data_IF_368953752425
#
_entry.id   IF_368953752425
#
_cell.length_a   1.000
_cell.length_b   1.000
_cell.length_c   1.000
_cell.angle_alpha   90.00
_cell.angle_beta   90.00
_cell.angle_gamma   90.00
#
_symmetry.space_group_name_H-M   'P 1'
#
loop_
_entity.id
_entity.type
_entity.pdbx_description
1 polymer ?
#
# COMPACT_ATOMS: atom_id res chain seq x y z
N UNK A 1 6.82 16.80 22.15
CA UNK A 1 7.32 16.80 20.71
C UNK A 1 8.50 17.29 20.03
N UNK A 2 9.31 16.14 19.11
CA UNK A 2 10.09 16.87 19.21
C UNK A 2 10.38 17.08 17.73
N UNK A 3 11.02 18.19 17.37
CA UNK A 3 10.72 18.91 16.19
C UNK A 3 11.68 18.26 15.17
N UNK A 4 11.05 18.02 14.25
CA UNK A 4 11.60 17.32 13.01
C UNK A 4 13.27 17.81 12.49
N UNK A 5 14.33 17.51 12.78
CA UNK A 5 15.44 18.32 11.91
C UNK A 5 15.52 18.10 10.58
N UNK A 6 14.99 19.18 9.71
CA UNK A 6 15.60 19.23 8.75
C UNK A 6 16.60 19.48 8.08
N UNK A 7 17.58 18.89 7.31
CA UNK A 7 18.29 19.68 6.59
C UNK A 7 18.40 20.90 6.77
N UNK A 8 19.85 21.24 6.75
CA UNK A 8 19.96 22.81 7.01
C UNK A 8 19.88 23.93 5.74
N UNK A 9 20.19 23.14 4.62
CA UNK A 9 20.53 23.54 3.06
C UNK A 9 18.77 23.73 2.97
N UNK A 10 17.90 22.74 3.21
CA UNK A 10 16.36 22.67 2.94
C UNK A 10 15.64 23.81 3.96
N UNK A 11 16.40 24.10 4.71
CA UNK A 11 15.74 25.09 5.78
C UNK A 11 15.23 26.32 5.50
N UNK A 12 17.22 26.28 4.76
CA UNK A 12 17.07 27.69 4.70
C UNK A 12 16.23 28.24 2.93
N UNK A 13 16.52 27.01 2.54
CA UNK A 13 15.57 27.89 1.14
C UNK A 13 14.10 27.95 1.49
N UNK A 14 13.52 27.52 2.46
CA UNK A 14 12.21 27.27 2.77
C UNK A 14 12.36 28.35 3.21
N UNK A 15 12.79 29.29 4.07
CA UNK A 15 13.27 30.74 5.23
C UNK A 15 13.53 31.52 3.74
N UNK A 16 14.31 31.58 2.38
CA UNK A 16 13.97 32.17 1.48
C UNK A 16 12.99 32.55 1.23
N UNK A 17 12.55 31.40 0.66
CA UNK A 17 11.06 31.28 -0.46
C UNK A 17 9.70 31.95 0.72
N UNK A 18 9.50 31.85 1.91
CA UNK A 18 9.20 32.26 2.72
C UNK A 18 9.16 33.97 2.93
N UNK A 19 10.32 34.07 2.72
CA UNK A 19 10.60 35.74 2.69
C UNK A 19 10.91 36.11 1.14
N UNK A 20 10.80 35.38 -0.02
CA UNK A 20 10.46 36.12 -1.14
C UNK A 20 9.22 36.27 -1.69
N UNK A 21 8.18 35.06 -1.10
CA UNK A 21 7.27 35.17 -1.37
C UNK A 21 6.01 35.92 -0.25
N UNK A 22 6.69 36.25 0.87
CA UNK A 22 5.52 37.00 2.26
C UNK A 22 4.31 35.78 1.83
N UNK A 23 4.83 34.73 2.71
CA UNK A 23 3.89 33.74 2.64
C UNK A 23 3.24 34.23 4.37
N UNK A 24 2.06 33.97 3.74
CA UNK A 24 1.03 34.52 5.19
C UNK A 24 0.08 33.63 5.58
N UNK A 25 -0.12 32.94 4.40
CA UNK A 25 -2.10 32.33 4.16
C UNK A 25 -1.32 30.46 3.41
N UNK A 26 -2.36 29.91 3.60
CA UNK A 26 -2.12 29.01 2.75
C UNK A 26 -2.43 29.03 1.04
N UNK A 27 -3.42 30.10 0.98
CA UNK A 27 -3.17 30.58 -0.53
C UNK A 27 -1.77 31.45 -0.94
N UNK A 28 -1.19 31.92 -0.15
CA UNK A 28 0.23 32.28 -0.78
C UNK A 28 1.56 30.61 -0.80
N UNK A 29 1.22 29.75 -0.66
CA UNK A 29 1.91 28.85 -0.42
C UNK A 29 1.33 28.40 -1.67
N UNK A 30 0.18 27.64 -1.97
CA UNK A 30 -0.38 27.75 -3.21
C UNK A 30 0.63 28.53 -4.16
N UNK A 31 0.08 30.01 -4.19
CA UNK A 31 0.98 30.94 -5.44
C UNK A 31 2.59 30.42 -5.15
N UNK A 32 2.85 30.45 -4.25
CA UNK A 32 4.31 30.17 -4.21
C UNK A 32 5.10 28.92 -5.22
N UNK A 33 4.27 27.76 -4.97
CA UNK A 33 3.92 26.63 -5.43
C UNK A 33 4.23 26.86 -7.18
N UNK A 34 2.95 27.31 -7.59
CA UNK A 34 2.36 27.62 -8.72
C UNK A 34 3.68 28.07 -9.45
N UNK A 35 4.31 29.47 -8.92
CA UNK A 35 5.38 30.41 -9.28
C UNK A 35 6.45 29.18 -9.77
N UNK A 36 6.95 28.61 -8.78
CA UNK A 36 8.08 27.92 -8.34
C UNK A 36 8.04 26.50 -10.00
N UNK A 37 6.62 25.82 -9.77
CA UNK A 37 6.57 24.53 -10.81
C UNK A 37 6.67 25.05 -12.15
N UNK A 38 5.56 26.69 -12.53
CA UNK A 38 5.79 27.12 -13.83
C UNK A 38 7.43 27.71 -14.10
N UNK A 39 8.14 28.10 -13.40
CA UNK A 39 9.45 28.18 -13.66
C UNK A 39 10.61 27.42 -13.63
N UNK A 40 9.90 25.71 -13.01
CA UNK A 40 11.02 24.75 -13.12
C UNK A 40 10.52 23.92 -14.36
N UNK A 41 9.06 24.26 -14.66
CA UNK A 41 9.17 23.78 -16.31
C UNK A 41 9.52 24.65 -17.61
N UNK A 42 9.70 25.84 -16.75
CA UNK A 42 10.29 26.74 -18.26
C UNK A 42 12.06 26.56 -18.31
N UNK A 43 12.65 26.21 -16.89
CA UNK A 43 14.24 25.64 -17.38
C UNK A 43 14.05 24.52 -18.06
N UNK A 44 12.79 23.36 -17.59
CA UNK A 44 13.32 21.43 -18.57
C UNK A 44 13.16 21.94 -19.93
N UNK A 45 12.30 23.22 -20.12
CA UNK A 45 11.96 23.36 -21.60
C UNK A 45 12.51 24.36 -22.54
N UNK A 46 14.12 25.10 -21.42
CA UNK A 46 15.29 25.21 -21.71
C UNK A 46 16.43 24.43 -22.36
N UNK A 47 15.96 23.25 -21.06
CA UNK A 47 17.26 21.98 -21.64
C UNK A 47 16.52 21.32 -23.16
N UNK A 48 15.39 21.05 -23.16
CA UNK A 48 14.97 20.59 -24.38
C UNK A 48 15.49 20.87 -25.62
N UNK A 49 15.24 22.62 -25.77
CA UNK A 49 15.66 22.93 -26.95
C UNK A 49 16.64 23.23 -27.29
N UNK A 50 17.87 23.36 -25.66
CA UNK A 50 19.48 23.22 -26.12
C UNK A 50 19.69 21.90 -26.68
N UNK A 51 19.20 20.58 -26.15
CA UNK A 51 19.74 19.35 -26.95
C UNK A 51 19.06 19.40 -28.52
N UNK A 52 17.85 20.12 -28.56
CA UNK A 52 17.58 19.64 -29.85
C UNK A 52 18.34 20.62 -30.93
N UNK A 53 18.80 21.78 -30.73
CA UNK A 53 19.74 22.46 -31.36
C UNK A 53 21.00 22.49 -31.56
N UNK A 54 21.25 21.47 -30.04
CA UNK A 54 22.61 21.31 -29.64
C UNK A 54 23.60 22.55 -29.53
N UNK A 55 22.90 23.76 -29.33
CA UNK A 55 24.17 24.52 -28.42
C UNK A 55 23.16 25.11 -27.10
N UNK A 56 23.39 25.94 -26.43
CA UNK A 56 22.98 26.76 -25.25
C UNK A 56 22.83 28.12 -25.46
N UNK A 57 21.70 28.52 -24.72
CA UNK A 57 21.42 30.13 -24.68
C UNK A 57 22.53 31.00 -24.61
N UNK A 58 22.67 31.65 -25.79
CA UNK A 58 23.77 32.81 -26.22
C UNK A 58 24.73 32.07 -26.49
N UNK A 59 24.96 30.90 -27.41
CA UNK A 59 25.64 29.85 -27.86
C UNK A 59 25.45 29.80 -29.28
N UNK A 60 26.38 30.00 -30.33
CA UNK A 60 26.38 29.55 -31.54
C UNK A 60 26.77 28.85 -31.92
N UNK A 61 25.33 28.18 -33.07
CA UNK A 61 26.04 26.58 -33.69
C UNK A 61 26.19 27.26 -34.98
N UNK A 62 26.60 25.88 -35.59
CA UNK A 62 26.71 26.30 -37.23
C UNK A 62 25.52 25.18 -37.82
N UNK A 63 24.79 25.75 -37.68
CA UNK A 63 23.19 24.92 -37.95
C UNK A 63 22.27 26.05 -38.76
N UNK A 64 21.25 25.31 -39.49
CA UNK A 64 20.27 25.66 -40.48
C UNK A 64 19.50 26.32 -39.26
N UNK A 65 19.18 26.30 -37.99
CA UNK A 65 17.91 25.86 -37.29
C UNK A 65 18.60 27.14 -36.13
N UNK A 66 18.03 28.08 -35.71
CA UNK A 66 17.79 28.95 -34.81
C UNK A 66 16.88 28.79 -33.85
N UNK A 67 16.77 29.64 -32.47
CA UNK A 67 15.94 30.02 -31.77
C UNK A 67 15.07 31.17 -32.10
N UNK A 68 13.50 31.16 -31.87
CA UNK A 68 12.72 31.51 -32.58
C UNK A 68 11.90 32.26 -31.67
N UNK A 69 12.37 32.95 -30.00
CA UNK A 69 11.68 33.66 -29.23
C UNK A 69 10.73 32.28 -28.13
N UNK A 70 9.81 32.90 -27.71
CA UNK A 70 9.01 31.77 -26.78
C UNK A 70 7.29 32.25 -27.16
N UNK A 71 6.52 30.98 -26.98
CA UNK A 71 4.86 31.39 -26.82
C UNK A 71 4.52 30.68 -25.63
N UNK A 72 3.67 32.05 -25.57
CA UNK A 72 3.02 31.56 -23.84
C UNK A 72 2.13 30.26 -24.24
N UNK A 73 1.91 29.76 -23.30
CA UNK A 73 0.90 28.42 -23.48
C UNK A 73 0.44 28.59 -21.95
N UNK A 74 -0.49 28.25 -21.82
CA UNK A 74 -1.71 28.35 -20.29
C UNK A 74 -2.05 26.52 -20.42
N UNK A 75 -1.87 26.04 -19.00
CA UNK A 75 -1.28 24.66 -18.87
C UNK A 75 -2.33 24.69 -17.45
N UNK A 76 -3.04 23.48 -17.25
CA UNK A 76 -3.70 23.34 -16.02
C UNK A 76 -2.68 22.46 -15.27
N UNK A 77 -2.67 22.53 -13.91
CA UNK A 77 -1.93 21.81 -12.92
C UNK A 77 -2.44 21.63 -11.31
N UNK A 78 -2.08 20.74 -10.85
CA UNK A 78 -2.70 20.78 -9.49
C UNK A 78 -2.83 21.83 -8.75
N UNK A 79 -1.84 22.77 -9.02
CA UNK A 79 -2.21 24.22 -8.23
C UNK A 79 -3.08 25.50 -8.73
N UNK A 80 -3.26 25.26 -10.41
CA UNK A 80 -4.31 25.85 -10.80
C UNK A 80 -3.50 25.86 -12.57
N UNK A 81 -4.24 26.98 -13.20
CA UNK A 81 -3.75 27.39 -14.59
C UNK A 81 -2.45 28.06 -14.43
N UNK A 82 -1.25 27.98 -15.16
CA UNK A 82 0.32 28.26 -15.05
C UNK A 82 0.00 28.58 -16.89
N UNK A 83 0.82 29.55 -16.61
CA UNK A 83 1.25 30.52 -18.24
C UNK A 83 2.98 30.32 -18.06
N UNK A 84 2.99 29.50 -18.85
CA UNK A 84 4.27 29.30 -19.89
C UNK A 84 5.34 29.46 -20.56
N UNK A 85 6.19 29.86 -20.71
CA UNK A 85 6.61 30.37 -21.78
C UNK A 85 7.24 29.46 -22.68
N UNK A 86 6.90 28.72 -23.94
CA UNK A 86 7.26 27.48 -24.65
C UNK A 86 8.59 28.25 -25.47
N UNK A 87 9.93 27.51 -25.45
CA UNK A 87 10.97 28.23 -26.29
C UNK A 87 10.22 27.69 -27.77
N UNK A 88 10.71 29.05 -28.89
CA UNK A 88 10.32 28.01 -30.19
C UNK A 88 11.46 28.08 -31.04
N UNK A 89 11.85 27.50 -32.00
CA UNK A 89 13.11 27.10 -33.13
C UNK A 89 12.47 28.03 -34.55
N UNK A 90 13.05 28.11 -35.13
CA UNK A 90 12.94 29.10 -36.44
C UNK A 90 12.22 27.98 -37.61
N UNK A 91 12.83 26.81 -37.27
CA UNK A 91 11.70 25.59 -38.53
C UNK A 91 10.72 25.05 -37.79
N UNK A 92 10.48 25.00 -36.91
CA UNK A 92 8.88 25.01 -35.65
C UNK A 92 9.01 23.34 -35.87
N UNK A 93 10.22 22.66 -35.98
CA UNK A 93 10.65 21.38 -35.44
C UNK A 93 10.72 20.75 -34.25
N UNK A 94 11.19 22.08 -33.31
CA UNK A 94 11.24 21.74 -31.79
C UNK A 94 9.62 21.26 -31.64
N UNK A 95 9.56 19.97 -30.89
CA UNK A 95 8.52 19.36 -29.95
C UNK A 95 8.62 18.98 -28.74
N UNK A 96 8.37 19.79 -27.56
CA UNK A 96 8.56 19.67 -26.39
C UNK A 96 7.90 18.27 -26.11
N UNK A 97 8.73 17.72 -25.25
CA UNK A 97 8.42 16.25 -24.26
C UNK A 97 7.67 16.51 -23.22
N UNK A 98 8.10 17.75 -22.15
CA UNK A 98 7.65 18.17 -21.36
C UNK A 98 5.75 18.31 -21.17
N UNK A 99 5.86 19.65 -21.87
CA UNK A 99 4.34 20.24 -22.20
C UNK A 99 4.33 20.31 -23.64
N UNK A 100 3.87 18.95 -24.04
CA UNK A 100 3.40 18.50 -26.01
C UNK A 100 2.44 19.37 -26.35
N UNK A 101 2.35 20.08 -27.94
CA UNK A 101 1.94 21.00 -28.61
C UNK A 101 0.41 20.92 -27.85
N UNK A 102 -0.21 19.72 -27.88
CA UNK A 102 -1.41 19.27 -27.60
C UNK A 102 -2.21 19.26 -26.68
N UNK A 103 -1.35 19.29 -25.75
CA UNK A 103 -1.77 18.74 -23.92
C UNK A 103 -1.13 20.44 -23.36
N UNK A 104 -2.48 20.34 -22.24
CA UNK A 104 -2.64 21.58 -21.45
C UNK A 104 -2.47 21.48 -19.99
N UNK A 105 -2.46 19.73 -19.68
CA UNK A 105 -2.64 19.02 -18.54
C UNK A 105 -1.45 18.56 -17.95
N UNK A 106 -0.67 19.24 -17.37
CA UNK A 106 0.62 19.05 -16.61
C UNK A 106 1.01 18.06 -15.39
N UNK A 107 -0.44 17.91 -14.90
CA UNK A 107 -0.99 16.92 -13.75
C UNK A 107 -0.21 15.54 -14.12
N UNK A 108 -0.74 14.68 -15.36
CA UNK A 108 -0.39 13.81 -15.76
C UNK A 108 1.48 13.54 -15.34
N UNK A 109 2.00 14.64 -15.27
CA UNK A 109 3.65 13.81 -14.82
C UNK A 109 3.95 13.62 -13.25
N UNK A 110 3.17 14.14 -12.60
CA UNK A 110 3.37 14.14 -10.99
C UNK A 110 2.44 12.55 -11.02
N UNK A 111 1.55 12.55 -11.16
CA UNK A 111 0.43 11.41 -11.10
C UNK A 111 1.23 10.04 -11.56
N UNK A 112 2.12 10.02 -13.06
CA UNK A 112 3.12 9.55 -12.89
C UNK A 112 4.52 9.00 -12.36
N UNK A 113 5.04 10.03 -11.82
CA UNK A 113 5.68 10.03 -10.26
C UNK A 113 5.17 9.10 -9.54
N UNK A 114 4.24 9.74 -9.11
CA UNK A 114 3.41 8.90 -8.38
C UNK A 114 2.58 7.88 -7.90
N UNK A 115 2.48 7.48 -9.34
CA UNK A 115 2.33 5.80 -10.55
C UNK A 115 3.53 5.01 -9.94
N UNK A 116 5.04 5.64 -10.15
CA UNK A 116 5.83 5.01 -10.53
C UNK A 116 6.25 5.04 -9.09
N UNK A 117 6.57 5.32 -7.98
CA UNK A 117 6.35 5.40 -6.52
C UNK A 117 5.14 4.14 -5.65
N UNK A 118 4.15 3.92 -6.32
CA UNK A 118 3.57 3.58 -5.61
C UNK A 118 4.02 1.78 -6.34
N UNK A 119 4.37 1.43 -7.38
CA UNK A 119 4.63 0.18 -7.97
C UNK A 119 5.60 0.39 -7.24
N UNK A 120 7.15 1.10 -6.24
CA UNK A 120 8.17 0.36 -5.33
C UNK A 120 9.29 1.18 -6.08
N UNK A 121 9.32 1.95 -7.26
CA UNK A 121 10.57 2.90 -7.81
C UNK A 121 11.15 3.63 -6.75
N UNK A 122 12.87 3.41 -6.43
CA UNK A 122 12.89 4.31 -6.36
C UNK A 122 13.35 5.69 -6.26
N UNK A 123 13.59 6.90 -5.54
CA UNK A 123 13.33 8.29 -5.90
C UNK A 123 14.65 8.81 -7.41
N UNK A 124 15.50 7.31 -7.44
CA UNK A 124 16.53 7.34 -8.25
C UNK A 124 15.68 7.15 -9.66
N UNK A 125 15.48 5.64 -9.43
CA UNK A 125 15.19 4.83 -10.74
C UNK A 125 13.85 5.82 -11.55
N UNK A 126 12.41 6.57 -10.73
CA UNK A 126 12.27 7.58 -11.12
C UNK A 126 12.63 8.65 -11.46
N UNK A 127 13.39 9.30 -11.31
CA UNK A 127 14.01 10.48 -12.30
C UNK A 127 14.57 10.06 -13.72
N UNK A 128 15.30 8.45 -13.15
CA UNK A 128 15.96 7.56 -14.61
C UNK A 128 14.70 7.80 -15.39
N UNK A 129 13.78 7.17 -14.90
CA UNK A 129 12.63 6.51 -16.14
C UNK A 129 12.03 7.93 -16.66
N UNK A 130 11.89 8.98 -15.95
CA UNK A 130 11.38 10.32 -16.19
C UNK A 130 12.25 11.03 -17.37
N UNK A 131 13.63 10.99 -17.41
CA UNK A 131 14.91 11.49 -18.30
C UNK A 131 14.81 10.50 -19.51
N UNK A 132 14.37 9.14 -19.09
CA UNK A 132 14.23 8.43 -20.35
C UNK A 132 12.90 8.36 -21.09
N UNK A 133 11.62 8.49 -20.70
CA UNK A 133 10.38 9.06 -21.39
C UNK A 133 10.06 10.47 -21.68
N UNK A 134 10.71 11.15 -21.12
CA UNK A 134 10.73 12.29 -21.42
C UNK A 134 11.88 13.65 -21.73
N UNK A 135 12.86 13.00 -21.87
CA UNK A 135 14.36 13.63 -22.02
C UNK A 135 14.53 14.22 -20.82
N UNK A 136 13.86 14.64 -20.03
CA UNK A 136 13.95 15.93 -18.93
C UNK A 136 14.71 15.11 -17.57
N UNK A 137 15.68 16.09 -17.34
CA UNK A 137 16.45 15.73 -16.08
C UNK A 137 15.77 15.90 -14.60
N UNK A 138 15.42 14.97 -14.30
CA UNK A 138 14.67 15.56 -12.29
C UNK A 138 15.48 15.41 -11.00
N UNK A 139 15.53 16.16 -10.61
CA UNK A 139 16.15 15.96 -9.02
C UNK A 139 15.70 14.85 -8.39
N UNK A 140 16.84 14.03 -7.81
CA UNK A 140 15.61 12.78 -6.43
C UNK A 140 14.87 13.69 -5.52
N UNK A 141 15.49 15.16 -5.47
CA UNK A 141 15.02 15.49 -4.33
C UNK A 141 13.29 16.20 -4.86
N UNK A 142 13.52 16.69 -6.03
CA UNK A 142 11.80 17.07 -6.38
C UNK A 142 11.34 15.73 -6.85
N UNK A 143 11.26 14.61 -7.17
CA UNK A 143 10.54 13.26 -7.00
C UNK A 143 10.08 13.07 -5.34
N UNK A 144 11.00 13.50 -4.51
CA UNK A 144 10.34 13.47 -2.90
C UNK A 144 9.67 14.05 -2.71
N UNK A 145 9.66 15.39 -2.60
CA UNK A 145 9.28 16.62 -2.37
C UNK A 145 7.41 16.82 -3.31
N UNK A 146 6.85 15.87 -4.05
CA UNK A 146 6.08 15.60 -5.22
C UNK A 146 5.07 14.25 -4.34
N UNK A 147 6.29 13.48 -3.87
CA UNK A 147 5.69 12.14 -3.15
C UNK A 147 5.17 12.38 -1.76
N UNK A 148 5.99 14.22 -1.35
CA UNK A 148 5.77 13.97 0.28
C UNK A 148 4.29 15.14 0.29
N UNK A 149 3.66 15.28 -1.79
CA UNK A 149 2.23 15.94 -1.21
C UNK A 149 1.41 14.69 -0.67
N UNK A 150 1.56 13.48 -0.84
CA UNK A 150 0.55 12.69 -0.08
C UNK A 150 0.56 12.57 1.53
N UNK A 151 1.48 13.08 2.24
CA UNK A 151 1.61 12.84 3.65
C UNK A 151 0.09 13.52 3.98
N UNK A 152 -0.05 14.49 4.09
CA UNK A 152 -1.72 15.17 4.40
C UNK A 152 -2.51 14.03 3.98
N UNK A 153 -2.80 13.28 3.26
CA UNK A 153 -3.77 12.10 2.75
C UNK A 153 -3.40 11.15 3.87
N UNK A 154 -2.46 10.54 3.81
CA UNK A 154 -2.09 9.45 4.78
C UNK A 154 -2.79 10.09 6.20
N UNK A 155 -2.62 10.84 6.79
CA UNK A 155 -2.79 11.45 7.80
C UNK A 155 -4.40 11.44 7.42
N UNK A 156 -5.02 11.85 6.85
CA UNK A 156 -6.91 11.79 6.89
C UNK A 156 -6.80 10.53 6.66
N UNK A 157 -6.64 9.55 5.92
CA UNK A 157 -6.65 8.40 6.02
C UNK A 157 -6.55 7.35 7.43
N UNK A 158 -5.63 7.80 7.86
CA UNK A 158 -5.36 7.20 9.17
C UNK A 158 -6.41 7.70 10.39
N UNK A 159 -6.46 8.68 9.98
CA UNK A 159 -7.78 9.36 11.05
C UNK A 159 -9.28 9.06 10.68
N UNK A 160 -9.33 8.71 9.45
CA UNK A 160 -10.95 8.75 8.89
C UNK A 160 -11.38 8.15 9.60
N UNK A 161 -13.04 8.10 9.87
CA UNK A 161 -14.16 7.24 10.52
C UNK A 161 -14.22 5.92 9.80
N UNK A 162 -14.41 4.89 10.78
CA UNK A 162 -14.82 3.39 10.22
C UNK A 162 -16.22 3.20 10.27
N UNK A 163 -16.65 2.14 9.47
CA UNK A 163 -18.13 1.24 10.27
C UNK A 163 -17.96 0.74 11.79
N UNK A 164 -19.01 0.67 12.25
CA UNK A 164 -19.57 0.21 13.24
C UNK A 164 -19.02 -1.08 13.95
N UNK A 165 -19.49 -1.96 12.92
CA UNK A 165 -19.77 -3.20 12.93
C UNK A 165 -19.15 -3.90 11.44
N UNK A 166 -17.81 -4.73 11.89
CA UNK A 166 -16.94 -5.55 10.56
C UNK A 166 -17.67 -7.06 10.78
N UNK A 167 -18.01 -7.93 9.77
CA UNK A 167 -18.26 -9.19 10.01
C UNK A 167 -17.53 -10.27 10.40
N UNK A 168 -15.83 -9.62 9.49
CA UNK A 168 -14.58 -10.45 9.03
C UNK A 168 -13.48 -8.87 9.11
N UNK A 169 -12.28 -9.52 9.96
CA UNK A 169 -11.30 -8.85 9.90
C UNK A 169 -10.36 -9.87 9.63
N UNK A 170 -9.46 -9.32 8.57
CA UNK A 170 -8.05 -9.75 8.48
C UNK A 170 -6.83 -9.47 9.27
N UNK A 171 -5.81 -10.15 9.55
CA UNK A 171 -4.65 -9.32 9.55
C UNK A 171 -3.74 -10.26 9.24
N UNK A 172 -2.95 -9.55 8.54
CA UNK A 172 -1.45 -10.30 8.42
C UNK A 172 -0.57 -9.25 8.16
N UNK A 173 0.79 -9.98 7.99
CA UNK A 173 2.19 -8.99 8.15
C UNK A 173 3.14 -9.47 6.93
N UNK A 174 3.27 -8.24 6.80
CA UNK A 174 4.70 -8.15 5.14
C UNK A 174 5.61 -7.77 6.42
N UNK A 175 7.19 -7.76 5.67
CA UNK A 175 8.24 -7.53 6.24
C UNK A 175 9.37 -6.93 4.97
N UNK A 176 9.22 -5.27 5.35
CA UNK A 176 10.49 -4.66 5.14
C UNK A 176 11.77 -4.26 5.43
N UNK A 177 12.56 -3.96 4.52
CA UNK A 177 13.94 -3.34 5.39
C UNK A 177 13.76 -1.84 5.00
N UNK A 178 14.41 -1.37 6.72
CA UNK A 178 14.02 0.02 6.73
C UNK A 178 15.37 0.72 7.32
N UNK A 179 15.79 1.79 6.95
CA UNK A 179 16.73 2.35 7.15
C UNK A 179 16.56 3.41 8.31
N UNK A 180 16.73 3.19 9.54
CA UNK A 180 16.78 3.73 10.53
C UNK A 180 18.01 4.73 11.12
N UNK A 181 18.60 5.49 11.60
CA UNK A 181 19.92 6.08 12.38
C UNK A 181 21.29 4.94 11.71
N UNK A 182 21.25 5.21 10.25
CA UNK A 182 22.31 4.23 9.54
C UNK A 182 22.01 3.02 9.24
N UNK A 183 21.21 2.56 10.25
CA UNK A 183 21.34 0.72 10.13
C UNK A 183 20.48 0.36 9.68
N UNK A 184 20.32 -0.55 8.46
CA UNK A 184 19.19 -1.15 8.20
C UNK A 184 18.50 -2.57 8.83
N UNK A 185 17.20 -2.23 8.88
CA UNK A 185 16.67 -3.57 10.12
C UNK A 185 15.47 -4.01 9.69
N UNK A 186 14.43 -5.14 9.85
CA UNK A 186 13.22 -5.79 9.35
C UNK A 186 12.22 -4.69 10.01
N UNK A 187 11.28 -4.21 9.53
CA UNK A 187 9.75 -4.23 9.98
C UNK A 187 9.29 -4.88 9.60
N UNK A 188 8.08 -5.09 10.68
CA UNK A 188 6.80 -5.31 10.14
C UNK A 188 5.46 -4.61 9.67
N UNK A 189 5.04 -4.58 8.67
CA UNK A 189 4.12 -3.99 8.30
C UNK A 189 2.82 -4.52 8.40
N UNK A 190 1.76 -4.39 9.20
CA UNK A 190 0.51 -4.91 9.72
C UNK A 190 -0.94 -4.48 9.01
N UNK A 191 -1.10 -5.55 8.82
CA UNK A 191 -2.35 -4.82 7.44
C UNK A 191 -3.80 -5.60 8.14
N UNK A 192 -4.65 -4.74 8.55
CA UNK A 192 -6.51 -5.16 9.13
C UNK A 192 -6.86 -4.75 8.04
N UNK A 193 -7.64 -5.40 7.39
CA UNK A 193 -8.71 -6.04 6.36
C UNK A 193 -9.99 -6.17 6.46
N UNK A 194 -10.54 -5.43 6.91
CA UNK A 194 -12.27 -5.43 6.64
C UNK A 194 -13.14 -5.89 5.78
N UNK A 195 -14.07 -6.62 6.12
CA UNK A 195 -15.25 -6.75 5.61
C UNK A 195 -16.61 -6.40 6.81
N UNK A 196 -17.18 -5.08 6.29
CA UNK A 196 -18.07 -4.65 6.20
C UNK A 196 -19.63 -5.48 6.49
N UNK A 197 -21.01 -4.86 6.53
CA UNK A 197 -22.07 -5.32 6.97
C UNK A 197 -22.85 -5.40 5.21
N UNK A 198 -22.04 -5.08 4.48
CA UNK A 198 -22.48 -4.34 2.97
C UNK A 198 -21.51 -5.79 2.09
N UNK A 199 -20.98 -6.69 2.53
CA UNK A 199 -19.84 -7.30 2.23
C UNK A 199 -19.25 -6.39 1.29
N UNK A 200 -18.72 -5.26 2.07
CA UNK A 200 -17.94 -4.71 0.79
C UNK A 200 -15.85 -4.55 2.02
N UNK A 201 -15.17 -5.10 0.92
CA UNK A 201 -13.95 -4.86 1.40
C UNK A 201 -12.99 -2.86 1.64
N UNK A 202 -12.41 -2.85 2.93
CA UNK A 202 -11.84 -1.98 3.20
C UNK A 202 -10.22 -2.54 3.94
N UNK A 203 -9.19 -1.51 3.85
CA UNK A 203 -7.85 -1.32 4.59
C UNK A 203 -8.38 -0.89 6.04
N UNK A 204 -8.78 -0.93 6.68
CA UNK A 204 -8.91 -0.15 7.67
C UNK A 204 -7.53 0.56 8.46
N UNK A 205 -6.36 -0.57 8.79
CA UNK A 205 -5.16 0.48 8.96
C UNK A 205 -4.00 -0.49 8.58
N UNK A 206 -2.96 -0.03 8.56
CA UNK A 206 -1.85 -0.24 8.29
C UNK A 206 -0.26 0.03 9.30
N UNK A 207 -0.21 -0.55 10.09
CA UNK A 207 0.63 -0.37 11.19
C UNK A 207 2.16 -0.61 11.00
N UNK A 208 3.32 0.12 11.09
CA UNK A 208 4.94 -0.38 10.79
C UNK A 208 5.28 -0.05 12.26
N UNK A 209 5.43 -1.89 12.78
CA UNK A 209 5.71 -2.19 14.01
C UNK A 209 7.50 -3.06 13.79
N UNK A 210 8.23 -2.63 14.75
CA UNK A 210 9.57 -3.46 14.78
C UNK A 210 9.28 -5.04 15.77
N UNK A 211 8.38 -5.04 16.32
CA UNK A 211 7.61 -6.82 17.16
C UNK A 211 6.52 -7.18 17.64
N UNK A 212 6.59 -8.70 17.05
CA UNK A 212 4.92 -8.59 17.76
C UNK A 212 4.91 -8.65 19.13
N UNK A 213 3.62 -8.23 19.58
CA UNK A 213 3.61 -7.79 21.09
C UNK A 213 2.29 -8.35 21.16
N UNK A 214 1.83 -8.26 22.33
CA UNK A 214 0.29 -7.82 22.87
C UNK A 214 0.14 -6.32 23.26
N UNK A 215 0.82 -5.63 23.20
CA UNK A 215 0.82 -4.23 23.57
C UNK A 215 0.66 -3.44 22.05
N UNK A 216 1.53 -3.79 21.05
CA UNK A 216 1.01 -3.39 19.66
C UNK A 216 0.05 -3.77 19.01
N UNK A 217 -0.58 -4.69 19.15
CA UNK A 217 -1.98 -5.55 18.60
C UNK A 217 -3.39 -4.48 19.61
N UNK A 218 -3.08 -4.14 20.78
CA UNK A 218 -3.53 -3.10 21.73
C UNK A 218 -4.27 -2.13 21.16
N UNK A 219 -2.71 -1.55 21.02
CA UNK A 219 -1.87 -0.29 19.56
C UNK A 219 -3.45 0.05 19.11
N UNK A 220 -3.00 -0.97 17.86
CA UNK A 220 -4.03 -1.16 16.53
C UNK A 220 -5.46 -1.38 17.28
N UNK A 221 -5.57 -2.18 17.77
CA UNK A 221 -7.27 -2.68 18.07
C UNK A 221 -8.15 -1.15 18.68
N UNK A 222 -7.36 -0.50 19.53
CA UNK A 222 -8.01 0.39 20.12
C UNK A 222 -7.66 1.70 18.92
N UNK A 223 -6.57 1.89 18.30
CA UNK A 223 -7.07 3.08 17.03
C UNK A 223 -7.92 2.56 16.05
N UNK A 224 -8.41 1.27 16.24
CA UNK A 224 -9.98 0.95 15.31
C UNK A 224 -11.12 1.43 16.37
N UNK A 225 -11.27 1.02 17.40
CA UNK A 225 -12.01 1.62 18.22
C UNK A 225 -12.40 2.94 18.16
N UNK A 226 -11.21 3.97 18.41
CA UNK A 226 -11.24 5.25 18.82
C UNK A 226 -11.64 6.10 17.15
N UNK A 227 -11.41 5.28 16.17
CA UNK A 227 -12.31 5.57 14.82
C UNK A 227 -13.32 4.96 14.34
N UNK A 228 -14.07 4.29 15.48
CA UNK A 228 -15.65 4.21 15.61
C UNK A 228 -15.85 2.60 15.53
N UNK A 229 -15.32 2.01 15.23
CA UNK A 229 -15.21 0.19 15.56
C UNK A 229 -15.95 -0.25 17.16
N UNK A 230 -17.14 -0.57 16.93
CA UNK A 230 -17.70 -1.27 18.24
C UNK A 230 -17.53 -2.51 18.12
N UNK A 231 -17.83 -3.19 17.14
CA UNK A 231 -17.52 -4.59 16.85
C UNK A 231 -17.18 -5.22 15.81
N UNK A 232 -16.12 -6.58 16.26
CA UNK A 232 -16.13 -7.43 14.92
C UNK A 232 -16.74 -8.91 15.31
N UNK A 233 -16.93 -9.50 14.69
CA UNK A 233 -17.90 -10.73 14.79
C UNK A 233 -16.92 -11.86 14.57
N UNK A 234 -15.85 -11.88 13.34
CA UNK A 234 -14.74 -13.08 13.31
C UNK A 234 -13.36 -12.11 13.34
N UNK A 235 -12.23 -12.47 13.72
CA UNK A 235 -11.17 -12.09 13.58
C UNK A 235 -10.41 -13.64 13.09
N UNK A 236 -9.65 -13.23 11.68
CA UNK A 236 -8.54 -13.94 10.96
C UNK A 236 -6.75 -13.23 11.17
N UNK A 237 -6.43 -14.55 11.69
CA UNK A 237 -4.71 -13.39 11.82
C UNK A 237 -4.12 -14.68 11.40
N UNK A 238 -3.10 -14.90 11.72
CA UNK A 238 -1.39 -16.12 11.63
C UNK A 238 -1.39 -16.15 13.01
N UNK A 239 -0.64 -17.30 13.66
CA UNK A 239 -0.56 -17.30 14.80
C UNK A 239 0.57 -16.20 15.18
N UNK A 240 0.03 -14.71 15.74
CA UNK A 240 0.61 -14.07 15.88
C UNK A 240 1.08 -14.03 17.08
N UNK A 241 2.22 -13.62 17.54
CA UNK A 241 2.22 -13.40 19.32
C UNK A 241 1.42 -12.58 20.03
N UNK A 242 1.02 -12.67 20.68
CA UNK A 242 0.20 -12.00 21.58
C UNK A 242 -1.27 -11.84 21.21
N UNK A 243 -1.20 -11.76 20.53
CA UNK A 243 -3.06 -10.89 19.11
C UNK A 243 -4.32 -12.43 19.92
N UNK A 244 -4.34 -13.27 20.93
CA UNK A 244 -5.66 -13.86 20.81
C UNK A 244 -6.04 -12.71 22.13
N UNK A 245 -4.46 -12.72 23.31
CA UNK A 245 -5.13 -12.23 24.54
C UNK A 245 -5.65 -10.89 24.25
N UNK A 246 -4.67 -10.07 23.23
CA UNK A 246 -5.46 -8.58 22.63
C UNK A 246 -6.47 -8.63 22.49
N UNK A 247 -7.21 -9.52 21.07
CA UNK A 247 -8.75 -9.52 20.94
C UNK A 247 -9.45 -9.98 21.94
N UNK A 248 -9.13 -10.72 22.97
CA UNK A 248 -10.20 -10.70 24.01
C UNK A 248 -10.00 -9.44 24.80
N UNK A 249 -9.00 -8.64 25.05
CA UNK A 249 -9.07 -7.50 25.55
C UNK A 249 -10.09 -6.14 24.73
N UNK A 250 -9.85 -6.30 24.03
CA UNK A 250 -10.20 -5.04 23.08
C UNK A 250 -11.98 -5.41 22.57
N UNK A 251 -12.08 -6.90 21.79
CA UNK A 251 -13.02 -7.08 21.40
C UNK A 251 -13.49 -8.58 21.84
N UNK A 252 -13.84 -8.46 23.02
CA UNK A 252 -14.13 -9.71 23.75
C UNK A 252 -15.14 -10.41 23.65
N UNK A 253 -16.04 -9.73 22.56
CA UNK A 253 -17.25 -10.99 22.15
C UNK A 253 -16.47 -11.64 20.28
N UNK A 254 -15.43 -11.14 19.99
CA UNK A 254 -14.95 -11.47 18.63
C UNK A 254 -14.64 -12.65 19.16
N UNK A 255 -15.01 -13.66 17.82
CA UNK A 255 -14.36 -14.86 17.49
C UNK A 255 -12.82 -14.77 16.86
N UNK A 256 -12.05 -15.23 17.45
CA UNK A 256 -10.32 -15.31 17.11
C UNK A 256 -10.56 -16.83 16.14
N UNK A 257 -9.96 -16.81 14.82
CA UNK A 257 -9.91 -17.51 13.90
C UNK A 257 -8.77 -18.06 13.30
N UNK A 258 -7.63 -18.96 13.45
CA UNK A 258 -6.43 -19.00 12.47
C UNK A 258 -6.89 -19.51 11.33
N UNK A 259 -5.61 -18.90 10.27
CA UNK A 259 -5.85 -18.83 8.91
C UNK A 259 -5.30 -20.10 8.41
N UNK A 260 -6.30 -21.06 8.16
CA UNK A 260 -5.71 -22.53 7.67
C UNK A 260 -4.80 -22.20 6.19
N UNK A 261 -4.90 -21.05 5.26
CA UNK A 261 -3.96 -21.64 4.18
C UNK A 261 -2.84 -20.96 5.17
N UNK A 262 -2.55 -20.00 5.59
CA UNK A 262 -0.97 -20.64 6.73
C UNK A 262 -0.83 -22.06 7.24
N UNK A 263 -1.59 -22.42 7.75
CA UNK A 263 -0.69 -23.61 8.34
C UNK A 263 -1.15 -24.91 7.35
N UNK A 264 -1.69 -24.74 5.67
CA UNK A 264 -1.07 -25.37 5.31
C UNK A 264 0.07 -25.35 4.80
N UNK A 265 0.11 -24.15 3.84
CA UNK A 265 1.20 -23.45 3.80
C UNK A 265 3.19 -24.20 4.62
N UNK A 266 2.62 -23.69 6.25
CA UNK A 266 3.33 -24.20 7.18
C UNK A 266 3.69 -26.09 6.59
N UNK A 267 2.83 -26.50 7.01
CA UNK A 267 2.74 -28.10 6.84
C UNK A 267 3.05 -28.53 5.53
N UNK A 268 3.08 -27.68 4.13
CA UNK A 268 3.86 -28.72 2.80
C UNK A 268 4.50 -27.72 2.98
N UNK A 269 5.26 -26.86 3.92
CA UNK A 269 6.78 -26.13 3.27
C UNK A 269 7.78 -27.14 3.09
N UNK A 270 8.04 -28.50 3.83
CA UNK A 270 9.19 -28.97 3.74
C UNK A 270 8.30 -30.57 3.26
N UNK A 271 7.68 -30.59 2.15
CA UNK A 271 7.04 -32.03 2.01
C UNK A 271 7.80 -31.95 0.17
N UNK A 272 7.93 -33.04 -0.10
CA UNK A 272 8.49 -33.23 -1.33
C UNK A 272 7.61 -32.76 -2.34
N UNK A 273 7.87 -32.20 -4.02
CA UNK A 273 6.60 -31.74 -5.10
C UNK A 273 5.93 -32.80 -5.10
N UNK A 274 6.67 -33.98 -5.45
CA UNK A 274 5.65 -35.53 -5.94
C UNK A 274 4.70 -35.27 -4.59
N UNK A 275 4.49 -35.34 -3.64
CA UNK A 275 3.70 -35.59 -2.46
C UNK A 275 2.53 -34.50 -1.91
N UNK A 276 3.28 -32.75 -2.69
CA UNK A 276 2.59 -31.77 -2.29
C UNK A 276 1.15 -31.87 -2.87
N UNK A 277 0.80 -32.04 -3.88
CA UNK A 277 -0.78 -32.63 -4.62
C UNK A 277 -1.91 -33.39 -3.70
N UNK A 278 -1.26 -34.41 -3.80
CA UNK A 278 -1.62 -35.63 -2.27
C UNK A 278 -1.97 -34.76 -1.24
N UNK A 279 -1.13 -34.70 -0.72
CA UNK A 279 -0.98 -33.76 0.85
C UNK A 279 -1.91 -32.67 1.08
N UNK A 280 -2.50 -32.03 -0.33
CA UNK A 280 -2.92 -30.49 -0.32
C UNK A 280 -4.72 -31.36 -0.14
N UNK A 281 -4.79 -32.71 -1.17
CA UNK A 281 -6.08 -32.78 -1.20
C UNK A 281 -6.62 -33.43 0.01
N UNK A 282 -5.67 -33.98 0.91
CA UNK A 282 -5.89 -34.82 2.21
C UNK A 282 -6.69 -33.88 3.07
N UNK A 283 -5.08 -32.63 3.44
CA UNK A 283 -5.67 -31.77 4.24
C UNK A 283 -6.90 -31.26 3.50
N UNK A 284 -6.98 -31.16 2.85
CA UNK A 284 -8.66 -30.11 2.32
C UNK A 284 -10.08 -30.96 3.00
N UNK A 285 -9.92 -32.27 2.91
CA UNK A 285 -10.43 -33.36 3.68
C UNK A 285 -10.98 -32.72 5.33
N UNK A 286 -10.29 -32.43 5.44
CA UNK A 286 -10.08 -31.70 7.26
C UNK A 286 -10.87 -30.34 7.13
N UNK A 287 -10.41 -29.62 6.72
CA UNK A 287 -11.08 -28.29 6.59
C UNK A 287 -12.22 -27.84 6.24
N UNK A 288 -12.92 -28.98 5.33
CA UNK A 288 -14.24 -29.26 4.37
C UNK A 288 -15.15 -30.34 4.85
N UNK A 289 -14.42 -30.90 6.21
CA UNK A 289 -15.55 -31.50 6.89
C UNK A 289 -16.83 -30.99 7.14
N UNK A 290 -18.27 -31.39 6.91
CA UNK A 290 -19.24 -30.98 7.85
C UNK A 290 -19.24 -30.66 9.26
N UNK A 291 -18.97 -31.33 9.91
CA UNK A 291 -18.40 -31.52 11.48
C UNK A 291 -17.57 -31.28 11.73
N UNK A 292 -17.19 -30.80 13.24
CA UNK A 292 -15.51 -30.83 14.07
C UNK A 292 -15.20 -32.20 14.13
N UNK A 293 -16.19 -33.33 14.77
CA UNK A 293 -16.19 -34.82 14.75
C UNK A 293 -15.14 -35.53 13.26
N UNK A 294 -16.26 -34.99 12.26
CA UNK A 294 -15.18 -35.28 11.23
C UNK A 294 -14.26 -35.02 10.88
N UNK A 295 -13.95 -33.56 10.60
CA UNK A 295 -12.60 -33.09 10.54
C UNK A 295 -11.65 -33.83 11.54
N UNK A 296 -11.86 -34.08 12.87
CA UNK A 296 -11.08 -34.31 13.89
C UNK A 296 -10.61 -36.12 13.12
N UNK A 297 -11.86 -36.87 13.09
CA UNK A 297 -11.36 -38.50 12.55
C UNK A 297 -10.61 -37.88 10.62
N UNK A 298 -10.79 -37.57 9.75
CA UNK A 298 -10.06 -37.12 8.83
C UNK A 298 -8.27 -36.64 9.33
N UNK A 299 -8.30 -35.96 10.27
CA UNK A 299 -7.13 -35.61 10.94
C UNK A 299 -6.22 -36.60 11.20
N UNK A 300 -6.70 -37.15 11.99
CA UNK A 300 -6.43 -38.46 12.86
C UNK A 300 -6.21 -39.76 11.09
N UNK A 301 -6.54 -39.49 10.22
CA UNK A 301 -6.33 -40.30 9.27
C UNK A 301 -5.39 -39.74 8.00
N UNK A 302 -5.20 -38.62 8.22
CA UNK A 302 -4.24 -38.10 7.13
C UNK A 302 -2.77 -38.17 8.21
N UNK A 303 -2.44 -38.02 9.70
CA UNK A 303 -1.46 -38.02 9.83
C UNK A 303 -0.88 -39.30 10.20
N UNK A 304 -1.92 -40.28 10.00
CA UNK A 304 -1.59 -42.18 10.12
C UNK A 304 -1.16 -42.16 8.80
N UNK A 305 -1.87 -41.74 7.70
CA UNK A 305 -0.90 -41.35 6.20
C UNK A 305 0.30 -41.43 6.25
N UNK A 306 0.79 -39.99 6.65
CA UNK A 306 1.72 -39.14 6.46
C UNK A 306 2.73 -39.07 7.12
N UNK A 307 2.71 -40.10 8.43
CA UNK A 307 3.76 -39.81 9.44
C UNK A 307 4.89 -40.72 9.59
N UNK A 308 4.73 -41.73 8.70
CA UNK A 308 5.66 -43.02 8.66
C UNK A 308 7.11 -41.98 7.33
N UNK A 309 6.42 -41.05 6.51
CA UNK A 309 7.45 -40.43 5.50
C UNK A 309 8.02 -38.85 6.10
N UNK A 310 7.15 -38.11 6.88
CA UNK A 310 6.83 -36.62 7.37
C UNK A 310 6.47 -37.07 8.72
N UNK A 311 7.62 -37.87 10.00
CA UNK A 311 7.13 -37.53 11.19
C UNK A 311 6.73 -36.31 11.73
N UNK A 312 6.02 -36.04 12.62
CA UNK A 312 5.31 -34.81 13.29
C UNK A 312 4.93 -33.70 11.81
N UNK A 313 4.46 -34.19 10.87
CA UNK A 313 3.57 -33.01 10.07
C UNK A 313 2.58 -32.40 10.58
N UNK A 314 1.88 -33.23 11.22
CA UNK A 314 0.69 -32.97 11.31
C UNK A 314 0.77 -32.40 12.75
N UNK A 315 1.89 -32.00 13.85
CA UNK A 315 2.03 -31.28 14.74
C UNK A 315 0.78 -30.42 14.75
N UNK A 316 1.36 -29.51 14.37
CA UNK A 316 0.73 -28.14 14.41
C UNK A 316 -0.84 -28.58 14.73
N UNK A 317 -1.50 -29.49 13.22
CA UNK A 317 -2.88 -29.29 13.61
C UNK A 317 -3.38 -29.79 14.42
N UNK A 318 -2.55 -30.40 15.30
CA UNK A 318 -3.17 -31.24 16.73
C UNK A 318 -3.44 -29.98 17.93
N UNK A 319 -1.67 -29.38 17.86
CA UNK A 319 -1.65 -28.31 19.57
C UNK A 319 -2.63 -26.87 18.88
N UNK A 320 -2.90 -26.67 17.45
CA UNK A 320 -3.58 -25.89 17.37
C UNK A 320 -5.07 -25.70 16.79
N UNK A 321 -5.68 -27.19 17.76
CA UNK A 321 -7.36 -28.01 17.18
C UNK A 321 -8.19 -26.56 17.72
N UNK A 322 -8.14 -26.59 18.90
CA UNK A 322 -8.87 -25.01 19.42
C UNK A 322 -9.30 -23.54 18.45
N UNK A 323 -8.04 -23.59 18.00
CA UNK A 323 -7.93 -22.30 16.85
C UNK A 323 -9.14 -22.98 15.77
N UNK A 324 -8.86 -23.59 15.41
CA UNK A 324 -9.46 -24.70 14.08
C UNK A 324 -10.71 -24.63 14.06
N UNK A 325 -11.39 -25.36 15.31
CA UNK A 325 -12.70 -25.87 15.51
C UNK A 325 -13.82 -25.35 15.65
N UNK A 326 -13.58 -23.82 15.77
CA UNK A 326 -14.78 -22.68 15.92
C UNK A 326 -15.55 -22.46 13.86
N UNK A 327 -14.47 -22.90 13.38
CA UNK A 327 -15.11 -22.31 12.17
C UNK A 327 -16.23 -23.99 11.91
N UNK A 328 -15.76 -24.88 12.20
CA UNK A 328 -17.21 -25.65 11.86
C UNK A 328 -18.72 -25.41 12.20
N UNK A 329 -19.03 -24.22 13.40
CA UNK A 329 -19.98 -23.89 13.43
C UNK A 329 -20.73 -23.20 12.06
N UNK A 330 -20.29 -22.80 10.98
CA UNK A 330 -20.54 -21.73 9.88
C UNK A 330 -20.60 -23.02 8.76
N UNK A 331 -21.82 -22.66 7.83
CA UNK A 331 -21.43 -23.46 6.84
C UNK A 331 -20.67 -23.21 5.78
N UNK A 332 -20.57 -24.03 5.06
CA UNK A 332 -19.61 -23.72 3.73
C UNK A 332 -18.96 -22.90 2.97
N UNK A 333 -20.46 -21.94 2.74
CA UNK A 333 -20.28 -20.55 2.58
C UNK A 333 -19.78 -19.81 3.37
N UNK A 334 -20.05 -19.27 4.34
CA UNK A 334 -19.54 -18.52 5.57
C UNK A 334 -18.12 -19.21 5.53
N UNK A 335 -17.83 -20.08 5.81
CA UNK A 335 -16.87 -20.74 6.06
C UNK A 335 -15.17 -20.10 4.26
N UNK A 336 -16.20 -20.83 3.85
CA UNK A 336 -15.56 -20.16 2.17
C UNK A 336 -15.21 -18.48 2.15
N UNK A 337 -15.94 -17.81 2.93
CA UNK A 337 -15.16 -16.23 2.99
C UNK A 337 -14.24 -15.82 4.15
N UNK A 338 -14.72 -17.04 5.34
CA UNK A 338 -13.15 -16.64 6.16
C UNK A 338 -12.10 -17.75 5.65
N UNK A 339 -12.18 -18.38 5.13
CA UNK A 339 -10.93 -19.26 4.37
C UNK A 339 -10.51 -18.14 2.89
N UNK A 340 -10.81 -17.69 2.36
CA UNK A 340 -10.73 -16.90 0.86
C UNK A 340 -9.77 -16.01 1.25
N UNK A 341 -8.70 -16.21 1.90
CA UNK A 341 -7.56 -15.36 1.78
C UNK A 341 -7.17 -14.13 0.62
N UNK A 342 -7.81 -14.62 -0.93
CA UNK A 342 -7.92 -14.14 -1.76
C UNK A 342 -7.58 -11.74 -1.47
N UNK A 343 -8.26 -11.94 -1.22
CA UNK A 343 -8.75 -9.91 -0.60
C UNK A 343 -6.90 -9.85 0.18
N UNK A 344 -6.67 -10.35 1.08
CA UNK A 344 -5.45 -10.47 1.85
C UNK A 344 -4.06 -10.73 1.16
N UNK A 345 -4.48 -11.90 0.24
CA UNK A 345 -3.35 -12.47 -0.85
C UNK A 345 -2.70 -11.45 -1.97
N UNK A 346 -3.65 -10.98 -2.52
CA UNK A 346 -3.54 -9.62 -3.29
C UNK A 346 -3.04 -8.57 -3.62
N UNK A 347 -3.24 -8.06 -1.61
CA UNK A 347 -2.68 -6.97 -1.25
C UNK A 347 -0.85 -7.47 -0.48
N UNK A 348 -1.01 -8.97 0.04
CA UNK A 348 0.12 -8.90 0.28
C UNK A 348 0.98 -9.10 -1.18
N UNK A 349 0.50 -10.11 -2.15
CA UNK A 349 1.48 -10.39 -3.28
C UNK A 349 1.77 -8.56 -4.27
N UNK A 350 1.27 -7.58 -3.92
CA UNK A 350 1.01 -6.25 -4.64
C UNK A 350 2.68 -5.53 -3.34
N UNK A 351 2.11 -6.24 -2.08
CA UNK A 351 3.23 -5.40 -1.38
C UNK A 351 4.75 -6.22 -1.31
N UNK A 352 4.28 -7.55 -1.25
CA UNK A 352 5.96 -8.71 -1.74
C UNK A 352 6.50 -8.18 -2.86
N UNK A 353 5.87 -7.78 -4.06
CA UNK A 353 6.52 -7.46 -5.09
C UNK A 353 6.85 -5.90 -5.54
N UNK A 354 6.63 -4.97 -4.44
CA UNK A 354 7.05 -3.72 -4.39
C UNK A 354 8.18 -4.19 -3.52
N UNK A 355 8.23 -4.86 -2.35
CA UNK A 355 9.41 -5.46 -1.59
C UNK A 355 10.63 -5.78 -2.55
N UNK A 356 10.41 -6.53 -3.39
CA UNK A 356 11.09 -7.00 -4.87
C UNK A 356 11.74 -6.05 -5.56
N UNK A 357 11.59 -4.95 -5.76
CA UNK A 357 12.05 -3.61 -6.69
C UNK A 357 12.34 -2.82 -5.61
N UNK A 358 12.20 -2.33 -4.42
CA UNK A 358 12.80 -1.57 -3.61
C UNK A 358 13.58 -2.42 -1.95
N UNK A 359 14.40 -3.11 -2.20
CA UNK A 359 15.00 -4.08 -1.43
C UNK A 359 15.16 -3.05 0.20
N UNK A 360 15.41 -1.84 0.42
CA UNK A 360 15.23 -1.27 1.23
C UNK A 360 14.86 0.21 1.22
N UNK A 361 13.94 0.43 2.26
CA UNK A 361 13.54 2.01 2.24
C UNK A 361 14.25 2.81 2.87
N UNK A 362 14.89 3.99 3.03
CA UNK A 362 15.49 5.02 3.14
C UNK A 362 15.04 5.43 4.72
N UNK A 363 13.66 5.33 5.04
CA UNK A 363 12.90 5.64 6.42
C UNK A 363 11.90 5.39 6.33
N UNK A 364 11.29 5.52 7.32
CA UNK A 364 9.70 4.79 7.84
C UNK A 364 9.03 5.40 6.93
N UNK A 365 8.91 7.00 6.41
CA UNK A 365 8.12 7.74 6.24
C UNK A 365 8.11 7.60 4.75
N UNK A 366 9.17 7.35 4.23
CA UNK A 366 9.19 6.40 2.33
C UNK A 366 8.37 5.30 2.51
N UNK A 367 8.83 4.15 3.36
CA UNK A 367 7.59 3.12 3.27
C UNK A 367 6.64 3.13 3.43
N UNK A 368 6.20 4.33 4.00
CA UNK A 368 4.44 4.40 4.82
C UNK A 368 3.27 4.91 3.38
N UNK A 369 4.88 6.20 2.67
CA UNK A 369 3.92 6.44 1.48
C UNK A 369 3.75 5.25 0.31
N UNK A 370 5.17 4.82 0.24
CA UNK A 370 4.55 3.81 -0.64
C UNK A 370 3.41 2.70 -0.60
N UNK A 371 3.35 2.39 0.26
CA UNK A 371 2.37 1.72 1.65
C UNK A 371 0.66 2.17 0.85
N UNK A 372 1.05 3.83 1.23
CA UNK A 372 -0.43 4.02 1.51
C UNK A 372 -0.84 3.67 -0.49
N UNK A 373 -0.03 4.26 -0.92
CA UNK A 373 -0.20 4.42 -2.69
C UNK A 373 -0.53 3.04 -3.01
N UNK A 374 0.12 1.80 -3.42
CA UNK A 374 -0.27 0.63 -2.93
C UNK A 374 -1.62 -0.10 -3.00
N UNK A 375 -2.04 0.10 -1.21
CA UNK A 375 -2.79 0.25 -0.88
C UNK A 375 -4.26 0.68 -1.73
N UNK A 376 -4.51 2.36 -1.40
CA UNK A 376 -5.08 3.08 -2.59
C UNK A 376 -5.51 2.38 -3.91
N UNK A 377 -4.45 1.98 -4.43
CA UNK A 377 -4.61 1.08 -5.93
C UNK A 377 -5.57 0.24 -5.63
N UNK A 378 -5.21 -0.75 -4.76
CA UNK A 378 -6.02 -1.85 -4.85
C UNK A 378 -7.14 -1.63 -4.27
N UNK A 379 -8.01 -1.01 -3.59
CA UNK A 379 -8.80 -0.59 -2.93
C UNK A 379 -9.90 -0.25 -3.69
N UNK A 380 -9.38 0.71 -4.92
CA UNK A 380 -9.85 1.22 -6.24
C UNK A 380 -10.35 0.17 -7.01
N UNK A 381 -9.93 -1.02 -6.62
CA UNK A 381 -10.47 -2.40 -7.56
C UNK A 381 -11.92 -2.91 -6.98
N UNK A 382 -11.69 -2.81 -5.92
CA UNK A 382 -12.65 -2.90 -4.84
C UNK A 382 -14.03 -2.65 -5.27
N UNK A 383 -14.37 -2.69 -6.39
CA UNK A 383 -16.23 -1.90 -6.50
C UNK A 383 -17.26 -2.55 -6.42
N UNK A 384 -17.10 -3.68 -5.57
CA UNK A 384 -18.60 -4.49 -5.24
C UNK A 384 -18.49 -5.27 -3.74
N UNK A 385 -19.29 -5.71 -3.19
CA UNK A 385 -19.63 -6.56 -2.06
C UNK A 385 -18.78 -8.08 -3.00
N UNK A 386 -18.73 -8.74 -1.73
CA UNK A 386 -18.00 -10.38 -1.36
C UNK A 386 -19.44 -10.77 -2.18
N UNK A 387 -19.30 -11.72 -3.14
CA UNK A 387 -20.46 -13.04 -3.90
C UNK A 387 -20.98 -13.34 -3.21
N UNK A 388 -22.19 -13.42 -3.26
CA UNK A 388 -23.34 -14.02 -2.30
C UNK A 388 -23.44 -13.39 -0.92
N UNK A 389 -22.83 -12.52 -0.79
CA UNK A 389 -23.24 -11.93 0.68
C UNK A 389 -24.80 -12.08 1.12
N UNK A 390 -25.57 -11.49 0.65
CA UNK A 390 -26.77 -11.86 1.08
C UNK A 390 -27.29 -13.37 2.03
N UNK A 391 -26.91 -14.10 1.45
CA UNK A 391 -26.71 -15.26 2.27
C UNK A 391 -25.62 -15.72 3.39
N UNK A 392 -24.51 -15.31 3.29
CA UNK A 392 -23.43 -15.34 4.38
C UNK A 392 -23.53 -14.52 5.35
N UNK A 393 -24.14 -13.28 5.03
CA UNK A 393 -24.67 -11.97 6.08
C UNK A 393 -26.50 -12.85 6.81
N UNK A 394 -26.81 -12.96 5.89
CA UNK A 394 -28.12 -13.75 6.62
C UNK A 394 -27.83 -14.79 7.57
N UNK A 395 -26.69 -15.41 7.47
CA UNK A 395 -26.38 -16.57 8.36
C UNK A 395 -25.89 -16.11 9.58
N UNK A 396 -24.51 -15.10 9.87
CA UNK A 396 -24.19 -14.43 10.10
C UNK A 396 -25.05 -13.70 11.70
N UNK A 397 -25.83 -12.82 10.99
CA UNK A 397 -27.33 -12.22 11.83
C UNK A 397 -27.50 -13.07 12.46
N UNK A 398 -28.01 -14.70 11.94
CA UNK A 398 -28.87 -15.65 12.83
C UNK A 398 -28.05 -15.75 14.04
N UNK A 399 -26.55 -15.95 13.37
CA UNK A 399 -25.73 -16.56 14.88
C UNK A 399 -25.28 -15.34 15.60
N UNK A 400 -25.26 -13.85 15.59
CA UNK A 400 -24.68 -12.94 15.96
C UNK A 400 -26.00 -11.99 16.34
N UNK A 401 -26.90 -12.65 16.25
CA UNK A 401 -28.40 -11.60 16.54
C UNK A 401 -28.23 -10.22 17.67
N UNK A 402 -27.58 -10.51 18.76
CA UNK A 402 -27.44 -9.32 19.99
C UNK A 402 -26.66 -8.68 18.99
N UNK A 403 -25.88 -8.70 18.43
CA UNK A 403 -24.91 -7.62 17.69
C UNK A 403 -24.56 -7.09 16.39
N UNK A 404 -25.69 -7.13 15.70
CA UNK A 404 -25.98 -6.68 14.48
C UNK A 404 -26.99 -6.24 14.02
#
# INVERSE_FOLDING_TARGET
MTRRKRDPKKQELIKQLVSEYGVESIADIQNALKDLLGGTIEELLQAEINNHLGYEKYGHGDKENYRNGYKEKKVQSNYGDLEIAVPQDRNSTFEPMIVPKREKDISEIENKIIGLYALGMTTRDIAQEIKELYGCEISEGLVSDITDKIIPKIEEWKTRTLDEVYAVVYIDAVHFSVKENGIVGKKAVYIALGVNQEGKKDILSMYIGTNESAKTWLSLFNDLKNRGVKDILVMCADGLTGIKEAIAAAFPKTEYKRWIVHMIRNTTKFVATKDYKELCADLKTIYNAPTEEQAKNNLDIVADKWESKYPKLMSSWYSEWDAITPIFKFSVKVRTVIYTTNAVESVNSRLRSMNKRRSVFPNKVSLEKALYLAIERIVKKWTGAIRDWGGIYGELRIMYEDRI
#
